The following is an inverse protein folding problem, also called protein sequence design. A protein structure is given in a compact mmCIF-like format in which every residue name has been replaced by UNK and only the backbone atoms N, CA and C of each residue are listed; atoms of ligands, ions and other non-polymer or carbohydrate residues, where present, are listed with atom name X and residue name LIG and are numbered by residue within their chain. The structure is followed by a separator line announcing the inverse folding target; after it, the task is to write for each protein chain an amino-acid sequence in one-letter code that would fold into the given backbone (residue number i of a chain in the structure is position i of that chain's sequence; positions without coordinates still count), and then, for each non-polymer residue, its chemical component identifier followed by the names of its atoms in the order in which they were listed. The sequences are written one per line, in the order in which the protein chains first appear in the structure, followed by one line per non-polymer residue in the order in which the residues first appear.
data_IF_384024733594
#
_entry.id   IF_384024733594
#
_cell.length_a   1.000
_cell.length_b   1.000
_cell.length_c   1.000
_cell.angle_alpha   90.00
_cell.angle_beta   90.00
_cell.angle_gamma   90.00
#
_symmetry.space_group_name_H-M   'P 1'
#
loop_
_entity.id
_entity.type
_entity.pdbx_description
1 polymer ?
#
# COMPACT_ATOMS: atom_id res chain seq x y z
N UNK A 1 18.75 43.67 22.14
CA UNK A 1 17.46 42.58 22.14
C UNK A 1 16.78 42.22 21.34
N UNK A 2 16.74 41.64 20.28
CA UNK A 2 15.74 40.90 19.18
C UNK A 2 15.02 40.05 19.34
N UNK A 3 14.02 40.12 19.53
CA UNK A 3 13.07 38.39 20.20
C UNK A 3 12.95 37.83 19.23
N UNK A 4 13.43 36.74 18.69
CA UNK A 4 12.85 35.92 17.99
C UNK A 4 11.79 35.21 18.20
N UNK A 5 10.17 35.81 17.01
CA UNK A 5 9.52 35.02 17.37
C UNK A 5 9.16 33.87 16.57
N UNK A 6 8.29 32.44 16.93
CA UNK A 6 8.37 31.40 16.76
C UNK A 6 7.22 31.55 15.44
N UNK A 7 7.32 30.58 14.87
CA UNK A 7 6.61 30.66 13.35
C UNK A 7 4.96 30.23 13.38
N UNK A 8 3.93 30.61 12.93
CA UNK A 8 2.47 30.15 13.43
C UNK A 8 2.48 28.88 13.37
N UNK A 9 2.12 28.10 14.06
CA UNK A 9 1.87 26.54 13.86
C UNK A 9 0.58 26.70 12.65
N UNK A 10 0.35 25.96 11.60
CA UNK A 10 -0.95 25.69 10.96
C UNK A 10 -2.22 25.03 11.63
N UNK A 11 -2.96 24.92 11.48
CA UNK A 11 -4.36 24.27 12.10
C UNK A 11 -4.06 22.85 11.15
N UNK A 12 -3.98 22.05 12.05
CA UNK A 12 -4.37 20.51 11.88
C UNK A 12 -6.04 20.23 11.63
N UNK A 13 -6.58 20.46 10.19
CA UNK A 13 -7.37 20.09 10.07
C UNK A 13 -7.91 18.53 10.18
N UNK A 14 -8.48 18.78 11.15
CA UNK A 14 -9.55 16.95 11.55
C UNK A 14 -10.12 17.03 10.82
N UNK A 15 -10.67 16.24 9.63
CA UNK A 15 -11.84 15.95 9.10
C UNK A 15 -12.34 15.06 9.62
N UNK A 16 -13.67 15.02 10.62
CA UNK A 16 -14.93 14.06 10.96
C UNK A 16 -14.67 12.87 10.22
N UNK A 17 -14.13 11.59 10.07
CA UNK A 17 -14.62 10.37 9.94
C UNK A 17 -16.20 9.98 9.81
N UNK A 18 -16.10 9.69 8.66
CA UNK A 18 -17.79 10.16 8.18
C UNK A 18 -18.22 8.29 8.74
N UNK A 19 -18.03 7.61 9.69
CA UNK A 19 -19.07 6.46 9.64
C UNK A 19 -19.69 5.80 8.88
N UNK A 20 -20.02 5.80 7.77
CA UNK A 20 -21.54 5.44 7.13
C UNK A 20 -22.00 4.10 7.85
N UNK A 21 -22.77 4.55 8.98
CA UNK A 21 -23.71 3.91 9.59
C UNK A 21 -24.90 3.43 8.51
N UNK A 22 -25.09 2.22 7.83
CA UNK A 22 -26.05 1.33 7.00
C UNK A 22 -27.10 1.55 7.45
N UNK A 23 -28.44 2.48 7.62
CA UNK A 23 -29.54 2.89 8.33
C UNK A 23 -30.33 1.38 7.58
N UNK A 24 -30.05 0.67 6.92
CA UNK A 24 -31.34 -0.34 6.47
C UNK A 24 -31.47 -1.84 7.48
N UNK A 25 -30.64 -2.04 8.24
CA UNK A 25 -30.66 -3.19 9.44
C UNK A 25 -31.99 -3.34 10.45
N UNK A 26 -32.41 -2.03 10.34
CA UNK A 26 -33.33 -1.85 11.59
C UNK A 26 -34.98 -2.27 11.15
N UNK A 27 -35.36 -3.44 10.33
CA UNK A 27 -36.62 -3.96 10.25
C UNK A 27 -36.48 -5.50 10.02
N UNK A 28 -35.07 -6.11 10.00
CA UNK A 28 -35.51 -7.32 10.36
C UNK A 28 -34.46 -8.14 11.68
N UNK A 29 -34.77 -8.31 12.81
CA UNK A 29 -33.84 -8.81 14.10
C UNK A 29 -33.23 -10.11 13.63
N UNK A 30 -31.69 -9.81 12.71
CA UNK A 30 -30.72 -10.16 12.65
C UNK A 30 -29.96 -9.01 11.86
N UNK A 31 -29.05 -8.72 13.12
CA UNK A 31 -27.69 -7.68 12.64
C UNK A 31 -26.81 -8.16 11.85
N UNK A 32 -27.22 -8.91 10.47
CA UNK A 32 -26.02 -9.38 9.68
C UNK A 32 -24.86 -7.83 9.50
N UNK A 33 -23.75 -8.65 9.88
CA UNK A 33 -22.59 -7.28 10.10
C UNK A 33 -22.00 -7.52 8.31
N UNK A 34 -22.06 -6.29 8.12
CA UNK A 34 -20.97 -6.07 6.49
C UNK A 34 -19.83 -5.10 6.55
N UNK A 35 -18.69 -5.96 6.67
CA UNK A 35 -17.62 -5.37 6.53
C UNK A 35 -17.51 -4.70 5.28
N UNK A 36 -16.82 -4.10 4.81
CA UNK A 36 -16.79 -3.51 3.21
C UNK A 36 -15.71 -1.92 3.80
N UNK A 37 -14.90 -1.81 2.26
CA UNK A 37 -14.47 -0.71 2.38
C UNK A 37 -14.26 0.00 1.21
N UNK A 38 -14.90 1.63 1.27
CA UNK A 38 -14.94 2.57 0.20
C UNK A 38 -14.10 3.68 0.72
N UNK A 39 -12.91 4.03 -0.49
CA UNK A 39 -11.95 4.95 -0.36
C UNK A 39 -12.37 6.36 -0.95
N UNK A 40 -12.18 6.88 -1.07
CA UNK A 40 -12.52 8.33 -1.46
C UNK A 40 -10.95 9.22 -2.09
N UNK A 41 -9.60 8.69 -1.00
CA UNK A 41 -8.66 9.57 -1.08
C UNK A 41 -7.95 9.04 -2.49
N UNK A 42 -7.68 7.99 -2.70
CA UNK A 42 -7.12 7.64 -4.12
C UNK A 42 -5.43 7.81 -3.60
N UNK A 43 -4.74 7.74 -2.17
CA UNK A 43 -3.59 7.44 -1.98
C UNK A 43 -3.48 6.43 -0.55
N UNK A 44 -4.86 5.90 -0.15
CA UNK A 44 -4.39 4.68 0.52
C UNK A 44 -3.97 3.72 -0.01
N UNK A 45 -3.45 2.47 0.53
CA UNK A 45 -2.84 1.96 -0.01
C UNK A 45 -3.09 0.39 0.62
N UNK A 46 -3.09 0.30 2.56
CA UNK A 46 -4.02 -0.71 3.30
C UNK A 46 -4.64 0.40 4.04
N UNK A 47 -5.87 -0.44 4.16
CA UNK A 47 -6.89 0.36 5.35
C UNK A 47 -7.71 -0.95 6.16
N UNK A 48 -6.99 -0.87 7.44
CA UNK A 48 -7.77 -2.15 8.47
C UNK A 48 -9.09 -1.51 8.74
N UNK A 49 -10.30 -2.47 8.70
CA UNK A 49 -11.29 -2.35 9.28
C UNK A 49 -11.39 -2.52 10.95
N UNK A 50 -11.62 -1.13 10.89
CA UNK A 50 -12.17 -0.82 12.50
C UNK A 50 -13.53 -0.45 13.32
N UNK A 51 -13.51 -1.99 14.19
CA UNK A 51 -14.87 -2.17 15.51
C UNK A 51 -14.46 -1.64 16.70
N UNK A 52 -15.31 -1.43 16.99
CA UNK A 52 -15.47 -1.17 18.74
C UNK A 52 -15.36 -2.92 18.72
N UNK A 53 -14.50 -2.68 19.87
CA UNK A 53 -14.03 -4.47 20.36
C UNK A 53 -13.02 -5.28 19.67
N UNK A 54 -13.01 -5.23 18.14
CA UNK A 54 -11.94 -5.57 17.01
C UNK A 54 -12.11 -6.84 16.93
N UNK A 55 -14.12 -7.40 17.04
CA UNK A 55 -14.46 -8.59 17.23
C UNK A 55 -15.52 -8.96 15.63
N UNK A 56 -14.79 -10.05 14.94
CA UNK A 56 -15.64 -10.30 13.61
C UNK A 56 -16.63 -11.16 13.85
N UNK A 57 -17.91 -11.07 13.73
CA UNK A 57 -18.92 -11.80 13.90
C UNK A 57 -18.95 -13.28 12.77
N UNK A 58 -19.26 -14.02 13.50
CA UNK A 58 -19.59 -15.21 12.92
C UNK A 58 -20.99 -15.06 12.05
N UNK A 59 -20.75 -15.06 10.50
CA UNK A 59 -21.50 -15.02 9.23
C UNK A 59 -21.58 -13.25 9.12
N UNK A 60 -20.97 -12.95 9.87
CA UNK A 60 -20.81 -11.54 8.57
C UNK A 60 -20.23 -11.52 7.30
N UNK A 61 -20.73 -10.43 6.67
CA UNK A 61 -20.60 -10.77 5.26
C UNK A 61 -19.53 -9.93 4.74
N UNK A 62 -18.62 -10.04 3.86
CA UNK A 62 -17.25 -9.56 3.55
C UNK A 62 -17.21 -9.13 1.90
N UNK A 63 -17.37 -7.76 1.53
CA UNK A 63 -17.49 -7.68 0.27
C UNK A 63 -16.07 -7.28 0.18
N UNK A 64 -15.80 -7.16 -0.67
CA UNK A 64 -13.91 -7.16 -1.32
C UNK A 64 -14.96 -6.95 -3.22
N UNK A 65 -14.46 -5.27 -2.94
CA UNK A 65 -14.40 -4.71 -4.45
C UNK A 65 -13.48 -4.93 -5.16
N UNK A 66 -13.99 -4.91 -7.18
CA UNK A 66 -12.86 -4.83 -7.80
C UNK A 66 -11.69 -3.94 -7.48
N UNK A 67 -10.03 -4.22 -7.84
CA UNK A 67 -9.16 -2.96 -7.50
C UNK A 67 -9.02 -3.43 -6.08
N UNK A 68 -9.53 -4.19 -5.09
CA UNK A 68 -9.07 -4.53 -3.62
C UNK A 68 -9.22 -6.11 -3.53
N UNK A 69 -8.02 -6.63 -2.31
CA UNK A 69 -8.31 -7.73 -1.62
C UNK A 69 -8.59 -7.38 -0.23
N UNK A 70 -9.04 -8.23 0.42
CA UNK A 70 -8.80 -8.55 1.80
C UNK A 70 -7.80 -9.26 2.45
N UNK A 71 -6.46 -8.88 3.34
CA UNK A 71 -6.38 -9.84 3.95
C UNK A 71 -6.74 -10.16 5.36
N UNK A 72 -7.07 -11.19 5.98
CA UNK A 72 -8.01 -11.92 6.96
C UNK A 72 -6.64 -12.42 8.20
N UNK A 73 -6.66 -11.52 9.21
CA UNK A 73 -5.38 -12.29 10.41
C UNK A 73 -6.10 -12.41 11.51
N UNK A 74 -6.27 -13.74 11.73
CA UNK A 74 -6.41 -14.98 13.39
C UNK A 74 -5.30 -14.61 14.17
N UNK A 75 -5.67 -14.91 15.37
CA UNK A 75 -4.41 -14.15 16.29
C UNK A 75 -3.25 -13.92 15.99
N UNK A 76 -3.03 -12.64 15.05
CA UNK A 76 -1.79 -12.22 14.50
C UNK A 76 -1.41 -13.07 13.86
N UNK A 77 -2.31 -14.06 13.16
CA UNK A 77 -1.34 -14.50 12.33
C UNK A 77 -2.44 -14.36 10.67
N UNK A 78 -1.42 -14.54 9.57
CA UNK A 78 -2.49 -14.67 8.34
C UNK A 78 -3.06 -15.50 7.90
N UNK A 79 -4.34 -15.57 7.73
CA UNK A 79 -5.39 -16.82 7.70
C UNK A 79 -5.44 -17.23 6.47
N UNK A 80 -6.34 -16.13 5.93
CA UNK A 80 -6.69 -15.79 4.61
C UNK A 80 -6.36 -14.78 3.50
N UNK A 81 -6.93 -14.93 1.91
CA UNK A 81 -7.17 -13.70 1.33
C UNK A 81 -8.35 -13.57 0.51
N UNK A 82 -8.95 -12.88 0.51
CA UNK A 82 -9.93 -12.96 -0.22
C UNK A 82 -9.73 -11.87 -1.39
N UNK A 83 -9.86 -12.15 -2.44
CA UNK A 83 -9.94 -11.56 -3.90
C UNK A 83 -11.81 -11.05 -4.18
N UNK A 84 -11.88 -10.20 -5.04
CA UNK A 84 -13.16 -9.28 -5.46
C UNK A 84 -13.93 -10.29 -5.53
N UNK A 85 -15.49 -10.29 -4.60
CA UNK A 85 -16.43 -11.23 -4.46
C UNK A 85 -16.95 -10.85 -2.81
N UNK A 86 -18.49 -11.51 -2.87
CA UNK A 86 -19.00 -11.31 -1.87
C UNK A 86 -18.76 -13.02 -1.04
N UNK A 87 -18.39 -12.42 0.38
CA UNK A 87 -18.23 -13.80 1.07
C UNK A 87 -18.90 -13.92 2.50
N UNK A 88 -19.37 -14.84 2.80
CA UNK A 88 -19.60 -15.27 4.18
C UNK A 88 -18.63 -15.63 5.03
N UNK A 89 -18.24 -15.25 6.12
CA UNK A 89 -17.19 -15.05 7.40
C UNK A 89 -17.85 -16.54 7.94
N UNK A 90 -17.73 -18.10 7.34
CA UNK A 90 -17.96 -19.17 8.44
C UNK A 90 -16.85 -20.16 8.09
N UNK A 91 -16.74 -20.75 9.01
CA UNK A 91 -15.68 -21.93 9.05
C UNK A 91 -15.88 -22.72 8.02
N UNK A 92 -16.94 -22.74 7.25
CA UNK A 92 -16.72 -24.07 5.91
C UNK A 92 -16.71 -23.89 4.99
N UNK A 93 -16.52 -22.15 4.25
CA UNK A 93 -16.59 -21.44 3.41
C UNK A 93 -14.44 -21.27 3.29
N UNK A 94 -14.03 -21.56 4.14
CA UNK A 94 -12.37 -20.71 3.98
C UNK A 94 -11.81 -21.77 4.20
N UNK A 95 -10.73 -21.95 3.60
CA UNK A 95 -9.95 -23.10 3.39
C UNK A 95 -8.92 -23.41 4.89
N UNK A 96 -8.46 -22.12 5.19
CA UNK A 96 -7.92 -22.33 6.18
C UNK A 96 -8.10 -21.91 7.49
N UNK A 97 -9.21 -21.77 7.70
CA UNK A 97 -10.11 -21.49 8.67
C UNK A 97 -10.68 -22.71 9.21
N UNK A 98 -10.75 -23.82 8.37
CA UNK A 98 -11.62 -25.24 8.65
C UNK A 98 -10.33 -25.68 9.81
N UNK A 99 -9.08 -25.20 10.50
CA UNK A 99 -8.11 -25.36 10.99
C UNK A 99 -8.39 -24.67 12.82
N UNK A 100 -9.10 -23.40 12.51
CA UNK A 100 -9.62 -23.18 13.58
C UNK A 100 -11.26 -23.68 13.82
N UNK A 101 -10.52 -24.94 14.55
CA UNK A 101 -11.80 -25.59 14.98
C UNK A 101 -12.43 -25.09 16.43
N UNK A 102 -12.82 -24.14 17.18
CA UNK A 102 -13.02 -23.23 17.84
C UNK A 102 -13.91 -22.07 17.55
N UNK A 103 -13.96 -21.71 15.96
CA UNK A 103 -14.84 -20.41 15.98
C UNK A 103 -16.01 -20.55 16.09
N UNK A 104 -16.81 -21.94 15.94
CA UNK A 104 -18.38 -21.97 16.18
C UNK A 104 -18.89 -21.71 18.23
N UNK A 105 -17.82 -22.07 18.87
CA UNK A 105 -18.07 -21.55 19.93
C UNK A 105 -18.69 -20.31 20.67
N UNK A 106 -19.70 -20.00 20.07
CA UNK A 106 -20.40 -18.74 19.93
C UNK A 106 -19.83 -17.40 20.39
N UNK A 107 -19.61 -16.35 20.12
CA UNK A 107 -19.46 -14.94 20.41
C UNK A 107 -18.75 -14.49 21.32
N UNK A 108 -17.78 -15.71 22.35
CA UNK A 108 -17.41 -14.69 23.43
C UNK A 108 -15.94 -15.49 23.01
N UNK A 109 -15.06 -15.58 22.07
CA UNK A 109 -13.90 -15.78 21.75
C UNK A 109 -12.72 -14.80 22.35
N UNK A 110 -12.03 -14.85 23.01
CA UNK A 110 -11.18 -13.85 23.64
C UNK A 110 -10.24 -13.44 22.17
N UNK A 111 -10.28 -13.65 21.24
CA UNK A 111 -9.63 -14.31 19.75
C UNK A 111 -9.48 -12.72 18.91
N UNK A 112 -8.35 -11.98 18.44
CA UNK A 112 -9.13 -10.74 18.21
C UNK A 112 -8.37 -11.11 16.56
N UNK A 113 -10.01 -11.14 15.49
CA UNK A 113 -9.43 -10.93 14.16
C UNK A 113 -9.79 -10.01 13.71
N UNK A 114 -8.08 -9.53 12.39
CA UNK A 114 -8.25 -8.53 11.67
C UNK A 114 -8.59 -8.45 10.33
N UNK A 115 -9.24 -7.38 9.75
CA UNK A 115 -9.28 -7.37 8.03
C UNK A 115 -8.74 -6.29 7.57
N UNK A 116 -7.77 -6.47 6.69
CA UNK A 116 -6.54 -5.33 5.97
C UNK A 116 -7.24 -5.17 4.42
N UNK A 117 -7.65 -4.42 4.09
CA UNK A 117 -8.21 -4.07 2.63
C UNK A 117 -6.74 -3.55 2.30
N UNK A 118 -6.67 -4.46 0.66
CA UNK A 118 -5.11 -3.84 0.26
C UNK A 118 -5.97 -3.37 -1.29
N UNK A 119 -5.84 -1.86 -1.35
CA UNK A 119 -5.56 -1.11 -2.73
C UNK A 119 -4.58 -2.15 -3.42
N UNK A 120 -5.31 -2.86 -5.02
CA UNK A 120 -4.51 -3.67 -5.76
C UNK A 120 -4.69 -2.61 -7.23
N UNK A 121 -5.57 -1.65 -6.85
CA UNK A 121 -5.40 -0.87 -8.59
C UNK A 121 -3.40 -0.09 -8.41
N UNK A 122 -4.13 0.47 -9.80
CA UNK A 122 -2.28 1.34 -10.22
C UNK A 122 -2.36 2.86 -9.44
N UNK A 123 -1.81 2.77 -8.70
CA UNK A 123 -1.35 4.14 -8.28
C UNK A 123 0.18 4.62 -9.52
N UNK A 124 -0.65 5.72 -10.60
CA UNK A 124 0.07 6.49 -11.50
C UNK A 124 0.43 7.98 -11.21
N UNK A 125 1.47 8.28 -11.89
CA UNK A 125 2.12 9.69 -12.12
C UNK A 125 2.93 9.87 -10.78
N UNK A 126 3.30 8.97 -10.08
CA UNK A 126 4.03 9.28 -8.87
C UNK A 126 5.61 9.65 -9.37
N UNK A 127 6.08 11.11 -8.87
CA UNK A 127 6.91 11.82 -9.44
C UNK A 127 8.27 11.20 -8.54
N UNK A 128 9.51 11.42 -9.25
CA UNK A 128 10.54 10.81 -8.35
C UNK A 128 11.87 12.18 -9.38
N UNK A 129 12.90 12.33 -8.83
CA UNK A 129 13.60 12.97 -9.04
C UNK A 129 14.96 13.31 -8.31
N UNK A 130 16.16 13.21 -9.09
CA UNK A 130 17.77 13.36 -8.15
C UNK A 130 17.77 14.66 -7.29
N UNK A 131 17.89 14.49 -6.15
CA UNK A 131 18.13 15.76 -5.54
C UNK A 131 19.33 16.16 -5.24
N UNK A 132 20.71 15.55 -5.71
CA UNK A 132 21.42 16.35 -5.97
C UNK A 132 21.98 15.62 -7.63
N UNK A 133 22.47 16.22 -7.94
CA UNK A 133 23.59 16.14 -9.37
C UNK A 133 24.13 14.53 -9.29
N UNK A 134 23.80 13.91 -10.17
CA UNK A 134 24.59 12.10 -9.99
C UNK A 134 26.21 12.94 -11.07
N UNK A 135 27.35 12.77 -10.81
CA UNK A 135 28.61 12.66 -11.72
C UNK A 135 28.87 11.39 -12.15
N UNK A 136 28.87 11.58 -13.97
CA UNK A 136 29.42 10.11 -14.46
C UNK A 136 30.23 10.57 -15.95
N UNK A 137 30.95 9.39 -16.06
CA UNK A 137 31.86 9.66 -16.95
C UNK A 137 31.91 9.88 -18.61
N UNK A 138 31.57 10.32 -19.01
CA UNK A 138 31.14 10.51 -20.70
C UNK A 138 32.18 10.78 -21.26
N UNK A 139 32.00 9.46 -22.60
CA UNK A 139 33.16 9.51 -23.51
C UNK A 139 33.94 10.61 -24.27
N UNK A 140 32.88 11.62 -24.48
CA UNK A 140 33.57 12.77 -25.03
C UNK A 140 33.72 14.16 -24.36
N UNK A 141 33.05 14.04 -23.65
CA UNK A 141 32.84 14.98 -22.29
C UNK A 141 33.76 15.34 -21.00
N UNK A 142 33.90 13.54 -20.42
CA UNK A 142 34.70 13.52 -19.60
C UNK A 142 33.64 13.52 -18.08
N UNK A 143 34.16 14.57 -17.39
CA UNK A 143 33.43 14.09 -16.05
C UNK A 143 31.88 14.84 -16.40
N UNK A 144 30.42 14.76 -16.42
CA UNK A 144 29.85 15.62 -16.66
C UNK A 144 28.48 15.50 -15.26
N UNK A 145 27.93 16.13 -15.25
CA UNK A 145 26.86 16.14 -14.15
C UNK A 145 25.37 16.50 -14.57
N UNK A 146 24.78 15.00 -14.21
CA UNK A 146 23.43 14.87 -14.71
C UNK A 146 22.37 15.42 -13.49
N UNK A 147 21.11 15.93 -13.81
CA UNK A 147 19.72 15.64 -12.90
C UNK A 147 19.13 14.91 -13.93
N UNK A 148 18.23 14.03 -13.52
CA UNK A 148 17.04 13.13 -13.66
C UNK A 148 16.26 13.26 -13.08
N UNK A 149 14.43 13.56 -13.54
CA UNK A 149 13.51 13.27 -13.26
C UNK A 149 12.03 12.47 -13.94
N UNK A 150 11.45 12.38 -13.00
CA UNK A 150 10.25 11.74 -14.04
C UNK A 150 9.41 11.28 -13.36
N UNK A 151 8.34 10.26 -13.96
CA UNK A 151 7.25 9.49 -13.42
C UNK A 151 7.27 7.71 -13.36
N UNK A 152 6.88 7.20 -12.12
CA UNK A 152 6.44 5.69 -12.32
C UNK A 152 5.30 5.40 -11.56
N UNK A 153 4.83 4.15 -11.47
CA UNK A 153 4.01 3.56 -11.38
C UNK A 153 3.81 2.83 -10.31
N UNK A 154 3.31 2.20 -9.24
CA UNK A 154 2.74 1.23 -8.71
C UNK A 154 1.82 0.52 -8.15
N UNK A 155 1.69 -0.86 -7.91
CA UNK A 155 0.61 -1.68 -7.72
C UNK A 155 0.99 -2.90 -6.73
N UNK A 156 0.40 -3.20 -5.74
CA UNK A 156 0.59 -4.19 -4.93
C UNK A 156 0.10 -5.32 -5.60
N UNK A 157 0.67 -6.21 -5.70
CA UNK A 157 0.72 -7.47 -6.53
C UNK A 157 0.57 -8.38 -5.50
N UNK A 158 0.84 -8.67 -4.47
CA UNK A 158 0.88 -9.99 -3.22
C UNK A 158 0.54 -8.87 -2.25
N UNK A 159 -1.13 -9.22 -2.28
CA UNK A 159 -1.45 -8.24 -0.72
C UNK A 159 -0.97 -9.01 0.31
N UNK A 160 -0.70 -10.17 0.58
CA UNK A 160 -0.45 -11.35 2.06
C UNK A 160 1.01 -10.59 2.23
N UNK A 161 1.99 -10.89 0.90
CA UNK A 161 3.37 -10.58 1.29
C UNK A 161 3.65 -9.06 2.34
N UNK A 162 2.89 -7.74 1.03
CA UNK A 162 2.58 -6.72 1.63
C UNK A 162 2.38 -6.09 3.40
N UNK A 163 0.89 -6.54 3.53
CA UNK A 163 0.61 -6.68 4.82
C UNK A 163 1.94 -6.58 5.86
N UNK A 164 1.99 -8.21 5.58
CA UNK A 164 3.38 -8.84 6.61
C UNK A 164 4.36 -8.10 6.50
N UNK A 165 5.00 -7.36 5.37
CA UNK A 165 6.62 -7.33 5.20
C UNK A 165 6.86 -5.33 5.60
N UNK A 166 5.71 -4.99 5.03
CA UNK A 166 5.86 -3.43 4.61
C UNK A 166 4.48 -2.84 5.57
N UNK A 167 3.53 -3.14 5.93
CA UNK A 167 2.51 -2.54 6.70
C UNK A 167 2.48 -2.73 8.35
N UNK A 168 3.05 -3.98 8.37
CA UNK A 168 2.70 -4.98 9.57
C UNK A 168 1.56 -4.36 10.73
N UNK A 169 1.50 -3.74 11.88
CA UNK A 169 0.51 -3.22 12.62
C UNK A 169 -0.36 -2.18 12.35
N UNK A 170 0.02 -1.48 11.06
CA UNK A 170 -0.56 -0.25 10.83
C UNK A 170 -2.27 -0.60 10.48
N UNK A 171 -2.43 0.94 11.37
CA UNK A 171 -4.61 0.38 10.65
C UNK A 171 -4.80 1.43 9.18
N UNK A 172 -3.78 2.62 8.85
CA UNK A 172 -3.77 3.00 7.42
C UNK A 172 -2.79 3.18 7.02
N UNK A 173 -2.25 2.78 5.77
CA UNK A 173 -0.76 2.50 5.36
C UNK A 173 -1.31 3.51 3.62
N UNK A 174 -0.65 4.57 3.52
CA UNK A 174 -0.64 5.55 2.51
C UNK A 174 0.80 5.33 1.56
N UNK A 175 0.20 5.97 -0.17
CA UNK A 175 0.94 6.39 -0.76
C UNK A 175 2.73 7.22 -0.87
N UNK A 176 2.05 8.04 0.25
CA UNK A 176 2.92 8.80 0.77
C UNK A 176 4.39 8.22 1.90
N UNK A 177 3.67 7.01 2.43
CA UNK A 177 4.74 6.15 3.47
C UNK A 177 5.68 5.54 2.63
N UNK A 178 5.46 5.05 2.03
CA UNK A 178 6.59 4.33 0.89
C UNK A 178 6.94 4.88 -0.45
N UNK A 179 6.66 5.62 -0.52
CA UNK A 179 6.72 6.74 -1.84
C UNK A 179 8.53 7.53 -1.62
N UNK A 180 8.79 7.41 -0.60
CA UNK A 180 9.98 8.41 -0.28
C UNK A 180 11.42 6.94 -0.32
N UNK A 181 10.52 5.78 0.25
CA UNK A 181 11.95 4.45 0.11
C UNK A 181 11.66 4.19 -1.78
N UNK A 182 10.54 3.98 -2.59
CA UNK A 182 10.83 3.96 -3.62
C UNK A 182 11.50 4.83 -4.43
N UNK A 183 11.03 6.16 -4.38
CA UNK A 183 11.83 7.09 -4.87
C UNK A 183 13.57 7.30 -4.74
N UNK A 184 13.79 6.79 -3.37
CA UNK A 184 15.41 6.66 -2.92
C UNK A 184 15.78 5.33 -4.19
N UNK A 185 15.32 4.28 -4.23
CA UNK A 185 15.54 2.73 -4.74
C UNK A 185 15.69 3.56 -6.66
N UNK A 186 14.67 3.97 -6.68
CA UNK A 186 14.67 4.74 -8.10
C UNK A 186 15.84 5.77 -8.86
N UNK A 187 16.14 6.39 -8.03
CA UNK A 187 17.71 7.49 -7.71
C UNK A 187 19.30 6.79 -7.50
N UNK A 188 19.10 5.11 -6.27
CA UNK A 188 20.13 4.66 -7.12
C UNK A 188 20.29 3.96 -7.43
N UNK A 189 19.33 3.30 -8.29
CA UNK A 189 19.38 2.19 -9.38
C UNK A 189 19.48 3.13 -10.70
N UNK A 190 19.13 4.19 -10.71
CA UNK A 190 19.55 5.41 -11.58
C UNK A 190 21.02 5.37 -11.80
N UNK A 191 21.40 5.98 -10.91
CA UNK A 191 22.83 6.61 -10.38
C UNK A 191 24.00 5.43 -11.26
N UNK A 192 23.13 4.45 -10.40
CA UNK A 192 24.66 2.51 -10.67
C UNK A 192 24.13 2.47 -12.27
N UNK A 193 22.55 2.12 -13.30
CA UNK A 193 22.96 2.11 -14.68
C UNK A 193 23.67 3.05 -15.61
N UNK A 194 23.56 4.40 -14.99
CA UNK A 194 24.04 5.31 -15.54
C UNK A 194 25.45 5.26 -15.59
N UNK A 195 25.95 5.02 -14.67
CA UNK A 195 27.30 5.18 -14.10
C UNK A 195 27.78 4.01 -15.12
N UNK A 196 26.92 2.31 -15.45
CA UNK A 196 27.12 1.26 -15.63
C UNK A 196 27.79 1.60 -17.80
N UNK A 197 26.09 2.29 -18.05
CA UNK A 197 25.82 2.03 -19.22
C UNK A 197 26.55 2.85 -20.38
N UNK A 198 27.85 3.63 -19.93
CA UNK A 198 28.52 4.53 -20.47
C UNK A 198 28.04 5.06 -21.82
N UNK A 199 26.65 5.54 -22.00
CA UNK A 199 26.02 6.34 -22.87
C UNK A 199 26.19 7.54 -23.25
N UNK A 200 27.07 8.31 -24.10
CA UNK A 200 27.33 9.46 -24.45
C UNK A 200 26.46 10.37 -24.23
N UNK A 201 26.10 11.55 -22.94
CA UNK A 201 24.96 12.40 -23.05
C UNK A 201 24.26 12.95 -23.99
N UNK A 202 24.53 13.31 -25.11
CA UNK A 202 24.25 13.50 -26.41
C UNK A 202 22.95 12.55 -26.69
N UNK A 203 23.04 11.02 -26.65
CA UNK A 203 22.65 10.19 -26.88
C UNK A 203 21.51 9.76 -25.74
N UNK A 204 21.46 9.79 -24.66
CA UNK A 204 20.67 9.71 -23.77
C UNK A 204 18.83 9.84 -23.84
N UNK A 205 18.78 11.33 -24.54
CA UNK A 205 17.91 11.95 -25.09
C UNK A 205 16.90 10.73 -25.76
N UNK A 206 17.67 10.53 -26.63
CA UNK A 206 17.28 9.72 -27.60
C UNK A 206 17.25 8.08 -27.34
N UNK A 207 17.72 7.61 -26.23
CA UNK A 207 17.68 6.52 -25.94
C UNK A 207 16.85 6.23 -23.96
N UNK A 208 16.43 7.48 -23.95
CA UNK A 208 15.14 7.48 -22.11
C UNK A 208 14.62 6.40 -21.94
N UNK A 209 13.60 5.89 -23.25
CA UNK A 209 12.90 4.63 -23.15
C UNK A 209 13.60 3.54 -22.82
N UNK A 210 14.87 3.08 -23.49
CA UNK A 210 15.13 2.02 -23.09
C UNK A 210 16.42 2.06 -22.23
N UNK A 211 17.07 3.32 -21.44
CA UNK A 211 17.55 3.26 -20.27
C UNK A 211 15.88 3.22 -19.17
N UNK A 212 15.02 3.50 -19.81
CA UNK A 212 13.64 3.65 -18.45
C UNK A 212 13.39 1.97 -18.44
N UNK A 213 13.25 0.81 -19.19
CA UNK A 213 12.89 -0.41 -19.18
C UNK A 213 14.01 -0.87 -18.66
N UNK A 214 15.52 -0.57 -18.88
CA UNK A 214 16.37 -1.12 -17.69
C UNK A 214 16.45 -0.85 -16.59
N UNK A 215 16.33 0.41 -15.70
CA UNK A 215 16.04 1.11 -14.49
C UNK A 215 14.67 0.60 -13.83
N UNK A 216 13.89 0.33 -14.76
CA UNK A 216 12.54 -0.03 -14.51
C UNK A 216 12.62 -1.68 -13.75
N UNK A 217 13.58 -2.38 -15.12
CA UNK A 217 13.75 -3.73 -14.41
C UNK A 217 14.83 -4.26 -13.31
N UNK A 218 15.44 -3.44 -13.21
CA UNK A 218 16.41 -3.59 -11.82
C UNK A 218 15.38 -3.14 -10.67
N UNK A 219 15.06 -2.01 -11.06
CA UNK A 219 13.91 -1.48 -9.53
C UNK A 219 12.80 -2.85 -9.35
N UNK A 220 11.83 -3.02 -10.26
CA UNK A 220 11.08 -4.26 -9.95
C UNK A 220 11.92 -5.81 -9.22
N UNK A 221 12.99 -5.78 -9.97
CA UNK A 221 14.12 -6.88 -8.75
C UNK A 221 13.99 -6.72 -7.68
N UNK A 222 14.01 -5.56 -7.53
CA UNK A 222 14.71 -5.07 -6.02
C UNK A 222 13.53 -5.08 -5.00
N UNK A 223 12.31 -4.60 -5.73
CA UNK A 223 10.57 -4.47 -4.96
C UNK A 223 10.12 -5.66 -5.12
N UNK A 224 10.42 -6.68 -5.52
CA UNK A 224 9.95 -8.26 -5.28
C UNK A 224 10.38 -8.75 -4.23
N UNK A 225 11.66 -8.08 -3.79
CA UNK A 225 11.92 -8.83 -2.54
C UNK A 225 11.19 -8.32 -1.21
N UNK A 226 10.20 -7.62 -1.14
CA UNK A 226 9.51 -6.66 -0.33
C UNK A 226 7.96 -7.27 -0.73
#
# INVERSE_FOLDING_TARGET
MIRNAAPPTLPQHHYPRKTHISIFGFLSGEFIDVIEWTDDTRDTLVWRFEREAHEIKYGAKLTVREGQSAVFIHEGQLADVFTPGLYMLETNNMPILTTLQHWDHGFKSPFKSEIYFVNTTRFNNLKWGTKNTVIVRDPEFGPVRLRAFGTYSVRVVDPALFVREIVGTDGEFTMDEISYQIRNIIVQEFSRTIARAQIPVLDMAANSHELGKLIGGEIAAQLAEY
#
